data_IF_429240184195
#
_entry.id   IF_429240184195
#
_cell.length_a   1.000
_cell.length_b   1.000
_cell.length_c   1.000
_cell.angle_alpha   90.00
_cell.angle_beta   90.00
_cell.angle_gamma   90.00
#
_symmetry.space_group_name_H-M   'P 1'
#
loop_
_entity.id
_entity.type
_entity.pdbx_description
1 polymer ?
#
# COMPACT_ATOMS: atom_id res chain seq x y z
N UNK A 1 -4.97 -10.77 -0.03
CA UNK A 1 -4.62 -9.10 -0.59
C UNK A 1 -3.85 -9.09 -1.84
N UNK A 2 -3.63 -7.96 -2.00
CA UNK A 2 -3.15 -7.75 -3.87
C UNK A 2 -1.06 -7.44 -3.53
N UNK A 3 -0.91 -7.98 -4.33
CA UNK A 3 0.83 -7.78 -3.88
C UNK A 3 1.28 -7.72 -5.53
N UNK A 4 1.44 -6.21 -5.94
CA UNK A 4 1.65 -5.92 -7.10
C UNK A 4 3.01 -6.12 -7.49
N UNK A 5 4.15 -6.51 -6.53
CA UNK A 5 5.29 -6.59 -6.78
C UNK A 5 5.67 -8.28 -6.84
N UNK A 6 6.43 -8.88 -7.56
CA UNK A 6 6.67 -10.16 -7.89
C UNK A 6 7.98 -10.39 -6.98
N UNK A 7 8.81 -9.66 -6.64
CA UNK A 7 10.20 -9.99 -5.71
C UNK A 7 10.29 -8.34 -5.32
N UNK A 8 11.28 -8.50 -4.01
CA UNK A 8 11.59 -7.28 -3.39
C UNK A 8 13.35 -7.46 -3.66
N UNK A 9 13.57 -5.85 -3.44
CA UNK A 9 15.47 -6.11 -3.35
C UNK A 9 15.86 -5.84 -2.02
N UNK A 10 16.74 -6.23 -1.59
CA UNK A 10 17.57 -6.21 -0.67
C UNK A 10 19.16 -5.51 -1.32
N UNK A 11 19.86 -5.03 -0.53
CA UNK A 11 21.23 -3.94 -1.02
C UNK A 11 21.00 -2.98 -2.07
N UNK A 12 22.24 -2.84 -2.40
CA UNK A 12 22.19 -1.66 -3.35
C UNK A 12 21.54 -1.00 -3.81
N UNK A 13 21.18 -0.29 -3.69
CA UNK A 13 20.06 0.83 -4.02
C UNK A 13 18.87 0.84 -2.94
N UNK A 14 19.04 0.51 -1.92
CA UNK A 14 18.09 0.81 -0.70
C UNK A 14 17.36 2.10 -0.55
N UNK A 15 16.36 1.59 0.24
CA UNK A 15 15.22 2.72 0.23
C UNK A 15 14.93 3.90 1.18
N UNK A 16 15.47 4.99 1.43
CA UNK A 16 15.22 5.53 2.88
C UNK A 16 14.30 6.59 2.69
N UNK A 17 13.05 5.76 3.57
CA UNK A 17 12.15 7.01 4.20
C UNK A 17 12.47 8.15 5.34
N UNK A 18 12.25 9.32 4.37
CA UNK A 18 12.49 10.21 5.37
C UNK A 18 11.99 11.39 4.64
N UNK A 19 10.12 11.11 5.29
CA UNK A 19 9.50 12.26 5.31
C UNK A 19 8.81 12.54 3.35
N UNK A 20 9.44 11.48 2.36
CA UNK A 20 9.34 11.92 1.49
C UNK A 20 7.92 10.69 0.97
N UNK A 21 6.54 11.96 0.05
CA UNK A 21 5.25 10.80 -0.08
C UNK A 21 5.69 10.05 -1.43
N UNK A 22 5.17 8.59 -0.94
CA UNK A 22 5.27 7.97 -2.50
C UNK A 22 3.86 7.53 -2.51
N UNK A 23 3.57 7.11 -3.82
CA UNK A 23 1.88 7.31 -4.33
C UNK A 23 2.40 6.28 -5.54
N UNK A 24 1.06 5.57 -5.86
CA UNK A 24 0.45 4.69 -6.91
C UNK A 24 -1.01 5.16 -6.96
N UNK A 25 -1.51 5.33 -8.16
CA UNK A 25 -2.57 5.66 -8.93
C UNK A 25 -3.10 4.13 -9.59
N UNK A 26 -4.23 4.17 -8.86
CA UNK A 26 -5.00 2.43 -9.26
C UNK A 26 -6.57 2.67 -9.74
N UNK A 27 -6.91 2.00 -10.69
CA UNK A 27 -8.23 1.66 -10.28
C UNK A 27 -8.95 -0.34 -10.31
N UNK A 28 -10.44 -0.01 -10.40
CA UNK A 28 -10.29 -1.75 -9.86
C UNK A 28 -11.68 -2.10 -10.70
N UNK A 29 -11.85 -3.02 -11.50
CA UNK A 29 -12.93 -3.59 -12.62
C UNK A 29 -13.92 -4.02 -11.65
N UNK A 30 -14.34 -4.05 -10.52
CA UNK A 30 -15.42 -4.67 -9.18
C UNK A 30 -15.02 -3.51 -7.90
N UNK A 31 -16.17 -3.25 -7.76
CA UNK A 31 -16.55 -2.57 -5.84
C UNK A 31 -15.43 -3.58 -5.10
N UNK A 32 -15.04 -2.19 -4.32
CA UNK A 32 -13.75 -3.35 -3.44
C UNK A 32 -14.10 -2.12 -1.93
N UNK A 33 -13.84 -2.96 -1.12
CA UNK A 33 -13.61 -1.99 0.35
C UNK A 33 -12.35 -1.89 0.64
N UNK A 34 -11.48 -0.86 0.61
CA UNK A 34 -9.94 -0.35 1.17
C UNK A 34 -9.91 -0.26 2.48
N UNK A 35 -8.82 -1.12 3.47
CA UNK A 35 -9.11 -0.85 4.53
C UNK A 35 -7.74 -0.40 5.00
N UNK A 36 -6.64 -0.69 4.44
CA UNK A 36 -5.27 -0.02 4.51
C UNK A 36 -4.38 -0.28 3.30
N UNK A 37 -3.05 -0.15 3.65
CA UNK A 37 -1.67 -0.75 2.96
C UNK A 37 -0.73 -1.54 3.56
N UNK A 38 -0.34 -2.37 2.75
CA UNK A 38 1.05 -2.82 3.17
C UNK A 38 2.39 -2.40 2.65
N UNK A 39 2.86 -2.40 3.89
CA UNK A 39 4.09 -1.19 3.11
C UNK A 39 5.38 -1.97 3.64
N UNK A 40 6.56 -2.06 2.68
CA UNK A 40 8.26 -2.71 3.28
C UNK A 40 8.23 -1.98 4.22
N UNK A 41 9.09 -3.01 5.11
CA UNK A 41 9.71 -2.17 6.56
C UNK A 41 10.90 -2.30 6.44
N UNK A 42 11.87 -1.92 7.48
CA UNK A 42 13.32 -2.33 7.42
C UNK A 42 14.16 -3.55 6.73
N UNK A 43 15.30 -3.65 6.28
CA UNK A 43 15.40 -4.71 5.87
C UNK A 43 17.39 -4.72 6.51
N UNK A 44 16.99 -4.09 7.33
CA UNK A 44 19.12 -4.45 8.18
C UNK A 44 18.45 -4.71 9.89
N UNK A 45 17.48 -5.13 10.07
CA UNK A 45 16.82 -5.50 11.59
C UNK A 45 15.74 -4.80 11.82
N UNK A 46 14.97 -5.12 13.18
CA UNK A 46 13.61 -4.71 13.25
C UNK A 46 13.88 -2.76 13.90
N UNK A 47 12.79 -2.42 13.38
CA UNK A 47 12.50 -0.90 13.06
C UNK A 47 11.31 -0.43 13.28
N UNK A 48 10.95 0.70 13.77
CA UNK A 48 9.99 1.21 13.86
C UNK A 48 9.50 2.70 13.24
N UNK A 49 8.77 2.72 12.32
CA UNK A 49 8.81 3.93 11.32
C UNK A 49 7.30 4.43 11.45
N UNK A 50 6.88 6.24 11.38
CA UNK A 50 6.19 6.63 11.61
C UNK A 50 5.58 6.62 10.23
N UNK A 51 4.18 6.75 9.91
CA UNK A 51 3.57 6.63 8.68
C UNK A 51 2.12 7.70 8.69
N UNK A 52 2.26 8.46 7.74
CA UNK A 52 0.75 9.02 7.19
C UNK A 52 0.41 7.93 5.81
N UNK A 53 -1.06 7.82 5.86
CA UNK A 53 -1.14 7.10 5.02
C UNK A 53 -2.54 7.90 4.42
N UNK A 54 -3.08 7.87 3.48
CA UNK A 54 -3.82 8.64 2.74
C UNK A 54 -4.21 7.81 1.24
N UNK A 55 -5.86 7.62 1.31
CA UNK A 55 -6.51 7.79 -0.40
C UNK A 55 -7.55 8.69 -0.11
N UNK A 56 -6.84 9.13 -2.09
CA UNK A 56 -7.43 10.12 -2.51
C UNK A 56 -8.19 9.95 -3.71
N UNK A 57 -9.12 10.83 -4.56
CA UNK A 57 -9.84 10.81 -5.43
C UNK A 57 -10.19 12.27 -5.96
N UNK A 58 -9.70 12.46 -6.86
CA UNK A 58 -9.75 13.88 -8.00
C UNK A 58 -9.28 14.88 -7.09
N UNK A 59 -8.14 14.92 -6.31
CA UNK A 59 -7.38 15.72 -5.59
C UNK A 59 -7.98 15.71 -4.38
N UNK A 60 -9.27 14.91 -3.82
CA UNK A 60 -9.61 15.29 -2.26
C UNK A 60 -8.91 13.71 -1.26
N UNK A 61 -8.94 14.12 -0.25
CA UNK A 61 -8.58 12.82 0.69
C UNK A 61 -9.78 12.33 0.92
N UNK A 62 -10.04 11.12 0.57
CA UNK A 62 -11.00 10.37 1.02
C UNK A 62 -11.06 9.38 2.61
N UNK A 63 -9.81 9.23 3.18
CA UNK A 63 -9.30 9.02 4.21
C UNK A 63 -7.98 8.94 4.29
N UNK A 64 -7.16 9.35 5.69
CA UNK A 64 -5.96 9.28 5.99
C UNK A 64 -6.08 8.71 7.51
N UNK A 65 -4.47 8.21 7.56
CA UNK A 65 -4.27 7.96 9.04
C UNK A 65 -2.94 8.34 8.87
N UNK A 66 -2.58 9.23 10.54
CA UNK A 66 -1.16 9.00 11.04
C UNK A 66 -1.11 7.84 12.17
N UNK A 67 0.04 7.09 12.30
CA UNK A 67 0.29 6.02 13.05
C UNK A 67 1.45 5.09 12.69
N UNK A 68 2.05 4.67 13.69
CA UNK A 68 3.38 3.79 13.28
C UNK A 68 3.41 2.41 13.15
N UNK A 69 3.92 1.71 12.65
CA UNK A 69 4.40 0.38 12.45
C UNK A 69 5.52 -0.21 12.89
N UNK A 70 5.52 -1.48 13.53
CA UNK A 70 6.82 -2.24 13.82
C UNK A 70 7.03 -3.25 12.73
N UNK A 71 8.25 -2.87 11.72
CA UNK A 71 9.27 -3.97 11.10
C UNK A 71 10.41 -4.82 12.08
N UNK A 72 10.34 -6.17 11.29
CA UNK A 72 10.44 -7.35 11.83
C UNK A 72 12.50 -7.49 11.55
N UNK A 73 12.71 -6.77 10.28
CA UNK A 73 13.26 -6.42 9.58
C UNK A 73 13.32 -7.81 8.67
N UNK A 74 12.43 -8.58 8.18
CA UNK A 74 11.74 -9.23 7.74
C UNK A 74 11.80 -8.56 6.10
N UNK A 75 11.73 -8.98 4.64
CA UNK A 75 10.95 -9.00 3.54
C UNK A 75 9.92 -9.03 3.33
N UNK A 76 9.30 -9.55 4.66
CA UNK A 76 7.55 -9.47 4.63
C UNK A 76 6.83 -6.97 4.24
N UNK A 77 5.26 -7.24 4.55
CA UNK A 77 5.24 -6.57 4.56
C UNK A 77 4.03 -6.22 5.75
N UNK A 78 3.97 -5.00 6.62
CA UNK A 78 3.91 -4.52 7.64
C UNK A 78 2.52 -3.99 7.20
N UNK A 79 1.21 -4.20 7.99
CA UNK A 79 -0.32 -3.65 7.29
C UNK A 79 -0.67 -2.46 8.58
N UNK A 80 -0.63 -0.61 7.59
CA UNK A 80 -1.38 -0.32 8.50
C UNK A 80 -2.89 -0.08 7.87
N UNK A 81 -3.74 0.54 8.74
CA UNK A 81 -4.88 0.76 8.28
C UNK A 81 -5.68 2.11 8.54
N UNK A 82 -6.86 2.55 7.50
CA UNK A 82 -7.50 3.32 7.81
C UNK A 82 -8.68 3.46 9.12
N UNK A 83 -8.85 4.20 9.93
CA UNK A 83 -10.43 4.05 10.81
C UNK A 83 -11.50 3.10 10.09
N UNK A 84 -12.07 3.65 9.17
CA UNK A 84 -13.00 2.92 8.41
C UNK A 84 -12.68 2.44 7.28
N UNK A 85 -13.45 1.25 6.59
CA UNK A 85 -13.05 0.97 5.17
C UNK A 85 -13.84 1.83 4.46
N UNK A 86 -12.91 2.16 3.19
CA UNK A 86 -13.41 3.22 2.23
C UNK A 86 -14.14 2.01 1.12
N UNK A 87 -15.32 2.78 0.23
CA UNK A 87 -15.69 2.01 -0.54
C UNK A 87 -15.23 2.47 -2.20
N UNK A 88 -14.34 1.70 -2.98
CA UNK A 88 -14.02 2.21 -4.15
C UNK A 88 -14.56 1.80 -5.14
N UNK A 89 -15.35 2.56 -6.19
CA UNK A 89 -16.37 2.25 -7.08
C UNK A 89 -15.32 1.79 -7.94
N UNK A 90 -16.07 0.63 -9.06
CA UNK A 90 -14.93 0.31 -10.24
C UNK A 90 -15.09 1.55 -11.32
N UNK A 91 -13.61 1.19 -12.06
CA UNK A 91 -13.31 2.17 -13.16
C UNK A 91 -13.24 3.43 -12.70
N UNK A 92 -12.88 3.74 -11.41
CA UNK A 92 -12.26 5.09 -11.06
C UNK A 92 -10.70 5.14 -10.31
N UNK A 93 -10.60 6.28 -10.71
CA UNK A 93 -9.03 6.64 -10.46
C UNK A 93 -8.95 6.99 -9.02
N UNK A 94 -8.33 6.17 -8.16
CA UNK A 94 -7.76 6.60 -6.97
C UNK A 94 -6.57 6.63 -6.41
N UNK A 95 -6.01 7.58 -6.10
CA UNK A 95 -4.49 7.72 -5.19
C UNK A 95 -4.03 7.14 -3.96
N UNK A 96 -3.23 5.96 -3.66
CA UNK A 96 -3.07 5.51 -2.20
C UNK A 96 -1.71 6.50 -2.47
N UNK A 97 -1.43 7.08 -1.01
CA UNK A 97 0.00 7.23 -0.91
C UNK A 97 0.09 6.93 0.84
N UNK A 98 1.75 7.12 0.95
CA UNK A 98 2.13 6.90 2.09
C UNK A 98 3.46 8.23 2.45
N UNK A 99 3.34 8.84 3.55
CA UNK A 99 4.39 9.27 3.64
C UNK A 99 5.27 8.83 4.88
N UNK A 100 6.61 7.89 4.43
CA UNK A 100 7.07 7.09 5.72
C UNK A 100 8.37 8.01 6.12
N UNK A 101 8.89 7.88 7.65
CA UNK A 101 9.61 8.06 8.49
C UNK A 101 10.32 7.56 9.29
N UNK A 102 11.68 6.81 8.64
CA UNK A 102 12.25 6.18 9.74
C UNK A 102 13.49 5.92 9.42
N UNK A 103 14.35 5.53 10.66
CA UNK A 103 15.86 5.47 10.38
C UNK A 103 16.81 4.42 9.38
N UNK A 104 16.35 3.48 9.04
CA UNK A 104 16.63 2.14 8.94
C UNK A 104 16.26 2.03 7.26
N UNK A 105 17.30 1.50 6.57
CA UNK A 105 17.16 1.05 4.99
C UNK A 105 16.06 0.21 4.87
N UNK A 106 14.92 0.46 3.82
CA UNK A 106 14.16 -0.48 3.78
C UNK A 106 14.11 -1.65 2.29
N UNK A 107 13.37 -2.49 2.59
CA UNK A 107 12.74 -3.34 1.22
C UNK A 107 12.69 -2.23 0.46
N UNK A 108 12.46 -2.76 -0.88
CA UNK A 108 11.66 -1.80 -1.91
C UNK A 108 11.03 -3.09 -3.32
N UNK A 109 9.75 -2.93 -3.31
CA UNK A 109 8.92 -3.87 -4.78
C UNK A 109 9.95 -3.62 -6.09
N UNK A 110 9.82 -4.93 -6.48
CA UNK A 110 10.64 -4.88 -7.59
C UNK A 110 9.70 -6.03 -8.56
N UNK A 111 9.85 -5.46 -10.03
CA UNK A 111 8.96 -6.96 -11.04
C UNK A 111 8.02 -6.27 -10.72
N UNK A 112 6.99 -4.76 -10.64
CA UNK A 112 5.82 -4.39 -10.38
C UNK A 112 4.94 -4.18 -11.37
N UNK A 113 3.69 -5.14 -11.29
CA UNK A 113 3.20 -5.40 -12.22
C UNK A 113 1.89 -4.20 -12.41
N UNK A 114 1.75 -4.45 -14.09
CA UNK A 114 0.66 -3.08 -14.21
C UNK A 114 -1.03 -4.04 -14.02
N UNK A 115 -0.78 -5.14 -13.79
CA UNK A 115 -2.35 -5.50 -13.71
C UNK A 115 -2.13 -6.53 -13.12
N UNK A 116 -2.69 -7.16 -11.58
CA UNK A 116 -2.78 -7.88 -10.68
C UNK A 116 -4.33 -8.11 -10.65
N UNK A 117 -4.27 -9.52 -10.69
CA UNK A 117 -5.89 -10.04 -11.19
C UNK A 117 -5.38 -11.17 -9.69
N UNK A 118 -6.92 -10.96 -9.19
CA UNK A 118 -7.53 -11.70 -8.12
C UNK A 118 -8.30 -12.72 -8.44
N UNK A 119 -7.30 -13.85 -8.10
CA UNK A 119 -7.46 -14.97 -8.73
C UNK A 119 -8.96 -15.95 -7.97
N UNK A 120 -9.14 -15.53 -6.70
CA UNK A 120 -10.18 -15.87 -6.05
C UNK A 120 -11.34 -14.95 -6.42
N UNK A 121 -11.48 -14.14 -7.12
CA UNK A 121 -12.25 -12.79 -7.22
C UNK A 121 -12.78 -12.83 -8.58
N UNK A 122 -12.22 -12.99 -9.28
CA UNK A 122 -12.26 -12.48 -10.66
C UNK A 122 -12.23 -11.22 -11.11
N UNK A 123 -11.48 -10.66 -10.03
CA UNK A 123 -11.12 -9.26 -10.00
C UNK A 123 -9.45 -8.24 -10.63
N UNK A 124 -9.47 -7.45 -11.28
CA UNK A 124 -8.35 -6.70 -11.53
C UNK A 124 -8.07 -5.39 -10.82
N UNK A 125 -7.01 -5.16 -10.23
CA UNK A 125 -6.14 -4.03 -10.02
C UNK A 125 -5.17 -3.54 -10.96
N UNK A 126 -5.86 -2.62 -11.36
CA UNK A 126 -4.98 -1.75 -13.07
C UNK A 126 -3.91 -0.39 -12.13
N UNK A 127 -3.17 -0.73 -12.30
CA UNK A 127 -1.97 0.67 -11.88
C UNK A 127 -1.44 1.62 -13.00
N UNK A 128 -2.01 2.77 -13.23
CA UNK A 128 -2.58 3.75 -14.07
C UNK A 128 -1.20 4.64 -13.99
N UNK A 129 -0.33 5.07 -12.93
CA UNK A 129 0.93 5.69 -12.53
C UNK A 129 1.45 5.65 -11.32
N UNK A 130 2.77 5.81 -11.14
CA UNK A 130 3.71 5.70 -10.33
C UNK A 130 4.17 6.82 -10.12
N UNK A 131 4.56 7.55 -8.61
CA UNK A 131 5.51 8.73 -8.77
C UNK A 131 6.13 7.85 -7.26
N UNK A 132 7.53 7.63 -7.50
CA UNK A 132 8.52 6.70 -6.81
C UNK A 132 8.45 5.49 -6.67
N UNK A 133 9.66 4.59 -6.56
CA UNK A 133 9.46 2.94 -6.78
C UNK A 133 9.05 2.26 -5.89
N UNK A 134 8.86 2.90 -4.46
CA UNK A 134 9.04 2.14 -2.90
C UNK A 134 8.25 1.68 -2.21
N UNK A 135 6.81 2.08 -2.60
CA UNK A 135 5.64 2.02 -1.56
C UNK A 135 4.45 2.25 -1.70
N UNK A 136 3.57 2.02 -2.14
CA UNK A 136 2.46 1.11 -2.07
C UNK A 136 2.78 -0.26 -2.43
N UNK A 137 3.25 -1.12 -1.40
CA UNK A 137 3.75 -2.73 -1.61
C UNK A 137 2.26 -3.10 -1.99
N UNK A 138 1.39 -3.17 -1.38
CA UNK A 138 -0.37 -4.06 -1.24
C UNK A 138 -1.02 -2.96 -0.44
N UNK A 139 -2.63 -3.08 -1.76
CA UNK A 139 -3.92 -2.75 -1.24
C UNK A 139 -4.59 -3.81 -0.15
N UNK A 140 -4.87 -3.72 0.76
CA UNK A 140 -5.65 -4.48 1.83
C UNK A 140 -7.02 -4.32 1.47
N UNK A 141 -8.00 -5.30 1.14
CA UNK A 141 -9.21 -5.59 0.88
C UNK A 141 -9.63 -6.40 2.33
N UNK A 142 -11.01 -5.63 2.15
CA UNK A 142 -12.02 -6.74 3.17
C UNK A 142 -13.07 -6.94 1.79
N UNK A 143 -13.53 -8.29 1.71
CA UNK A 143 -14.62 -8.97 0.98
C UNK A 143 -16.06 -8.67 1.69
N UNK A 144 -17.04 -8.70 1.08
CA UNK A 144 -18.43 -8.98 1.83
C UNK A 144 -18.81 -8.09 2.55
N UNK A 145 -20.09 -7.11 2.18
CA UNK A 145 -20.67 -6.77 2.86
C UNK A 145 -21.97 -7.37 3.71
N UNK A 146 -21.56 -8.41 4.54
CA UNK A 146 -22.30 -9.14 5.51
C UNK A 146 -21.12 -8.66 7.06
N UNK A 147 -19.82 -8.24 6.70
CA UNK A 147 -19.67 -8.24 8.65
C UNK A 147 -19.60 -6.94 9.12
N UNK A 148 -20.55 -6.78 10.06
CA UNK A 148 -19.95 -5.54 11.17
C UNK A 148 -18.92 -5.65 11.85
N UNK A 149 -18.50 -4.51 11.90
CA UNK A 149 -17.05 -4.32 12.61
C UNK A 149 -17.59 -4.93 13.67
N UNK A 150 -16.05 -5.44 14.71
CA UNK A 150 -16.73 -5.89 16.29
C UNK A 150 -16.79 -4.39 16.83
#
# INVERSE_FOLDING_TARGET
ICHRFQSCAYRSNQWRYRGRCDSIQFCVDKRIFVVGFGLYGSSNGAADYNVKIELKRLGRVLAENNTKFFSDGSSNTFHVYFENPIQIEPECLYTASAILDGSELSYFGQEGLVKCIWVQLHSSFIVHQRVQMALVSKVVRFLNSSITAP
#
